data_IF_699306136874
#
_entry.id   IF_699306136874
#
_cell.length_a   1.000
_cell.length_b   1.000
_cell.length_c   1.000
_cell.angle_alpha   90.00
_cell.angle_beta   90.00
_cell.angle_gamma   90.00
#
_symmetry.space_group_name_H-M   'P 1'
#
loop_
_entity.id
_entity.type
_entity.pdbx_description
1 polymer ?
#
# COMPACT_ATOMS: atom_id res chain seq x y z
N UNK A 1 31.67 -9.52 10.70
CA UNK A 1 30.10 -9.62 11.89
C UNK A 1 29.09 -8.50 10.69
N UNK A 2 28.76 -9.09 9.41
CA UNK A 2 27.80 -8.57 8.79
C UNK A 2 26.48 -8.17 9.50
N UNK A 3 26.30 -6.67 10.15
CA UNK A 3 24.88 -6.16 10.59
C UNK A 3 23.77 -6.63 9.76
N UNK A 4 23.16 -7.50 9.42
CA UNK A 4 22.08 -7.28 8.71
C UNK A 4 21.03 -6.60 9.32
N UNK A 5 20.98 -5.29 8.36
CA UNK A 5 20.03 -4.65 8.12
C UNK A 5 18.94 -5.04 7.97
N UNK A 6 18.10 -5.54 8.66
CA UNK A 6 16.72 -6.24 8.84
C UNK A 6 16.21 -4.65 8.71
N UNK A 7 15.58 -4.52 7.47
CA UNK A 7 15.23 -3.08 7.56
C UNK A 7 13.68 -3.16 7.61
N UNK A 8 13.47 -2.80 8.96
CA UNK A 8 12.00 -3.06 9.77
C UNK A 8 10.86 -2.95 8.59
N UNK A 9 10.06 -3.64 8.67
CA UNK A 9 8.82 -3.88 7.49
C UNK A 9 8.27 -2.69 7.31
N UNK A 10 8.79 -1.92 8.11
CA UNK A 10 8.08 -0.35 8.50
C UNK A 10 8.39 0.76 7.30
N UNK A 11 10.26 0.38 7.01
CA UNK A 11 10.58 1.22 6.26
C UNK A 11 10.23 0.73 4.55
N UNK A 12 10.30 0.11 4.38
CA UNK A 12 10.11 -0.40 3.08
C UNK A 12 9.16 0.21 1.89
N UNK A 13 9.33 0.85 0.76
CA UNK A 13 7.83 1.12 -0.28
C UNK A 13 7.58 -0.21 -0.70
N UNK A 14 6.48 -0.49 -0.94
CA UNK A 14 5.46 -1.94 -1.06
C UNK A 14 4.92 -1.32 -2.54
N UNK A 15 4.88 -2.06 -3.53
CA UNK A 15 4.61 -1.40 -4.75
C UNK A 15 4.36 -2.98 -5.64
N UNK A 16 2.77 -2.37 -6.47
CA UNK A 16 2.29 -4.01 -7.14
C UNK A 16 3.29 -4.11 -8.05
N UNK A 17 3.26 -5.43 -8.22
CA UNK A 17 3.85 -5.99 -9.27
C UNK A 17 3.27 -6.30 -10.43
N UNK A 18 2.18 -5.35 -10.87
CA UNK A 18 1.59 -5.01 -11.81
C UNK A 18 1.79 -3.30 -12.50
N UNK A 19 1.54 -2.89 -13.12
CA UNK A 19 2.23 -2.22 -13.77
C UNK A 19 0.69 -0.78 -13.64
N UNK A 20 0.44 -0.70 -12.52
CA UNK A 20 -0.52 0.20 -12.27
C UNK A 20 -0.47 1.92 -11.09
N UNK A 21 -1.00 2.70 -12.04
CA UNK A 21 -1.07 4.05 -10.90
C UNK A 21 -1.49 4.30 -9.73
N UNK A 22 -2.89 3.84 -9.89
CA UNK A 22 -3.70 4.00 -8.93
C UNK A 22 -5.04 2.58 -9.09
N UNK A 23 -5.64 1.61 -8.19
CA UNK A 23 -6.68 1.20 -8.10
C UNK A 23 -8.11 2.21 -7.69
N UNK A 24 -9.10 1.46 -8.52
CA UNK A 24 -10.45 2.24 -7.90
C UNK A 24 -11.06 1.04 -8.60
N UNK A 25 -12.27 0.91 -8.06
CA UNK A 25 -13.83 0.80 -7.94
C UNK A 25 -13.68 0.07 -9.81
N UNK A 26 -13.68 0.63 -10.33
CA UNK A 26 -13.65 -0.04 -12.23
C UNK A 26 -11.99 -1.29 -11.94
N UNK A 27 -11.09 -1.16 -10.95
CA UNK A 27 -10.59 -2.31 -11.21
C UNK A 27 -11.18 -3.79 -10.23
N UNK A 28 -11.60 -5.08 -11.33
CA UNK A 28 -11.50 -5.68 -10.12
C UNK A 28 -10.89 -6.81 -9.74
N UNK A 29 -9.90 -6.23 -9.68
CA UNK A 29 -8.28 -6.99 -8.70
C UNK A 29 -9.02 -7.24 -7.31
N UNK A 30 -9.20 -8.41 -7.21
CA UNK A 30 -9.43 -9.15 -5.76
C UNK A 30 -7.91 -9.12 -4.70
N UNK A 31 -7.20 -9.39 -5.80
CA UNK A 31 -6.30 -10.04 -5.14
C UNK A 31 -4.88 -9.50 -6.06
N UNK A 32 -3.41 -8.98 -5.64
CA UNK A 32 -2.30 -8.28 -6.12
C UNK A 32 -1.21 -8.56 -5.76
N UNK A 33 -0.28 -9.31 -7.00
CA UNK A 33 1.53 -9.66 -6.02
C UNK A 33 2.29 -8.39 -5.78
N UNK A 34 2.80 -8.19 -4.66
CA UNK A 34 3.32 -7.54 -3.89
C UNK A 34 5.12 -7.57 -3.78
N UNK A 35 5.63 -6.12 -4.39
CA UNK A 35 7.27 -6.45 -4.67
C UNK A 35 7.62 -4.84 -3.08
N UNK A 36 8.58 -5.17 -3.09
CA UNK A 36 9.59 -3.65 -2.55
C UNK A 36 10.08 -3.06 -4.02
N UNK A 37 10.20 -1.82 -3.72
CA UNK A 37 10.70 -0.91 -4.44
C UNK A 37 12.82 -1.43 -5.07
N UNK A 38 13.04 -1.72 -3.95
CA UNK A 38 14.42 -2.46 -4.52
C UNK A 38 14.26 -3.20 -4.98
N UNK A 39 13.40 -4.16 -5.13
CA UNK A 39 13.79 -5.63 -5.89
C UNK A 39 12.28 -5.39 -6.52
N UNK A 40 12.01 -4.88 -7.64
CA UNK A 40 10.51 -4.15 -8.25
C UNK A 40 10.21 -5.93 -8.81
N UNK A 41 11.47 -6.75 -9.48
CA UNK A 41 10.66 -8.17 -9.89
C UNK A 41 10.91 -9.13 -9.22
N UNK A 42 10.51 -9.29 -8.54
CA UNK A 42 10.59 -10.19 -6.55
C UNK A 42 9.31 -9.80 -6.26
N UNK A 43 8.41 -10.81 -5.88
CA UNK A 43 7.12 -11.10 -5.04
C UNK A 43 7.61 -11.58 -4.32
N UNK A 44 7.29 -10.41 -2.70
CA UNK A 44 7.80 -10.63 -1.40
C UNK A 44 6.73 -10.45 -0.97
N UNK A 45 5.09 -10.29 -1.39
CA UNK A 45 3.59 -10.58 -0.66
C UNK A 45 2.30 -10.64 -1.44
N UNK A 46 1.49 -10.33 -1.04
CA UNK A 46 0.30 -10.60 -1.67
C UNK A 46 -0.57 -8.95 -1.03
N UNK A 47 -1.60 -8.31 -1.50
CA UNK A 47 -2.37 -7.54 -1.27
C UNK A 47 -3.39 -8.20 -1.54
N UNK A 48 -4.38 -8.34 -0.52
CA UNK A 48 -5.70 -8.49 -0.75
C UNK A 48 -6.78 -7.14 -0.40
N UNK A 49 -7.78 -6.87 -1.90
CA UNK A 49 -8.90 -6.11 -1.37
C UNK A 49 -9.83 -6.45 -0.28
N UNK A 50 -9.99 -5.62 0.65
CA UNK A 50 -11.25 -5.63 1.05
C UNK A 50 -11.62 -4.82 1.50
N UNK A 51 -12.28 -3.73 0.62
CA UNK A 51 -13.13 -2.82 0.29
C UNK A 51 -13.11 -1.76 -0.69
N UNK A 52 -13.83 -0.47 -0.69
CA UNK A 52 -13.25 0.89 -1.35
C UNK A 52 -13.74 1.82 -0.46
N UNK A 53 -13.35 2.96 -0.36
CA UNK A 53 -13.44 4.46 0.33
C UNK A 53 -15.35 4.81 0.14
N UNK A 54 -15.36 4.32 -0.84
CA UNK A 54 -17.04 4.70 -1.35
C UNK A 54 -17.33 3.90 -2.66
N UNK A 55 -18.55 4.36 -2.74
CA UNK A 55 -19.40 3.46 -4.12
C UNK A 55 -19.41 3.93 -5.23
N UNK A 56 -18.33 5.17 -5.73
CA UNK A 56 -18.22 5.69 -6.88
C UNK A 56 -17.09 5.08 -7.88
N UNK A 57 -16.83 4.75 -9.42
CA UNK A 57 -15.84 4.12 -10.24
C UNK A 57 -14.64 4.43 -9.80
N UNK A 58 -14.51 6.28 -9.05
CA UNK A 58 -13.37 6.72 -9.00
C UNK A 58 -12.42 6.58 -7.42
N UNK A 59 -13.86 5.82 -6.25
CA UNK A 59 -13.35 5.51 -5.49
C UNK A 59 -12.06 4.51 -5.20
N UNK A 60 -11.26 4.95 -3.86
CA UNK A 60 -9.68 3.85 -4.17
C UNK A 60 -10.41 2.66 -3.48
N UNK A 61 -9.56 1.36 -4.10
CA UNK A 61 -9.37 -0.10 -3.62
C UNK A 61 -8.62 -0.11 -2.26
N UNK A 62 -9.37 -0.71 -1.31
CA UNK A 62 -8.53 -0.98 -0.01
C UNK A 62 -8.04 -1.74 0.55
N UNK A 63 -6.73 -2.44 0.49
CA UNK A 63 -5.95 -3.79 0.41
C UNK A 63 -5.21 -3.74 1.82
N UNK A 64 -5.44 -4.79 2.47
CA UNK A 64 -4.82 -5.76 2.98
C UNK A 64 -3.37 -6.20 2.48
N UNK A 65 -1.96 -5.69 3.22
CA UNK A 65 -0.91 -6.77 2.60
C UNK A 65 -0.60 -7.75 3.53
N UNK A 66 -0.05 -8.79 3.21
CA UNK A 66 0.31 -9.76 3.38
C UNK A 66 1.88 -10.02 3.13
N UNK A 67 2.79 -9.89 3.82
CA UNK A 67 4.51 -9.97 2.90
C UNK A 67 5.10 -11.21 3.71
N UNK A 68 5.68 -12.12 2.74
CA UNK A 68 6.34 -13.18 2.63
C UNK A 68 7.60 -13.18 2.71
N UNK A 69 8.52 -12.96 3.94
CA UNK A 69 9.90 -12.61 4.00
C UNK A 69 10.71 -13.91 3.30
N UNK A 70 11.82 -13.85 2.99
CA UNK A 70 12.65 -15.01 2.41
C UNK A 70 12.73 -15.76 3.98
N UNK A 71 12.64 -17.05 4.15
CA UNK A 71 12.78 -17.74 5.52
C UNK A 71 12.22 -17.18 6.78
N UNK A 72 11.30 -17.21 6.46
CA UNK A 72 10.32 -16.27 7.52
C UNK A 72 8.48 -16.78 7.25
N UNK A 73 8.13 -16.62 8.32
CA UNK A 73 6.48 -16.99 8.16
C UNK A 73 5.84 -15.67 7.98
N UNK A 74 4.93 -15.89 6.94
CA UNK A 74 3.89 -14.79 6.08
C UNK A 74 3.48 -13.94 7.25
N UNK A 75 3.62 -12.38 7.08
CA UNK A 75 3.34 -11.49 8.52
C UNK A 75 2.23 -10.55 7.55
N UNK A 76 1.15 -10.30 8.10
CA UNK A 76 0.19 -9.24 7.68
C UNK A 76 0.46 -7.95 8.63
N UNK A 77 1.10 -7.02 7.06
CA UNK A 77 1.09 -5.50 7.44
C UNK A 77 -0.18 -5.42 8.52
N UNK A 78 0.03 -4.26 9.70
CA UNK A 78 -1.11 -3.12 10.44
C UNK A 78 -1.52 -2.41 9.27
N UNK A 79 -2.35 -2.06 8.75
CA UNK A 79 -2.86 -0.57 8.48
C UNK A 79 -3.81 -1.49 7.38
N UNK A 80 -4.24 -0.37 6.67
CA UNK A 80 -4.81 -0.61 5.39
C UNK A 80 -4.40 0.55 4.07
N UNK A 81 -4.36 -0.43 3.22
CA UNK A 81 -3.36 0.21 1.77
C UNK A 81 -4.18 0.33 1.05
N UNK A 82 -3.86 2.11 0.41
CA UNK A 82 -4.37 1.95 -1.55
C UNK A 82 -3.56 2.03 -2.24
N UNK A 83 -3.86 2.31 -3.29
CA UNK A 83 -2.22 2.16 -4.49
C UNK A 83 -2.89 3.69 -4.86
N UNK A 84 -2.03 4.16 -4.78
CA UNK A 84 -1.82 5.56 -5.84
C UNK A 84 -0.42 6.11 -5.91
N UNK A 85 0.39 6.61 -7.47
CA UNK A 85 1.48 6.37 -7.77
C UNK A 85 2.16 5.71 -8.21
N UNK A 86 1.55 4.24 -8.25
CA UNK A 86 1.75 3.21 -7.93
C UNK A 86 2.64 2.60 -6.75
N UNK A 87 2.40 3.33 -5.57
CA UNK A 87 2.65 2.66 -4.52
C UNK A 87 1.58 1.94 -3.69
N UNK A 88 1.98 0.81 -2.76
CA UNK A 88 1.32 1.16 -1.65
C UNK A 88 1.18 2.13 -0.20
N UNK A 89 0.32 2.97 -0.40
CA UNK A 89 0.27 3.77 1.24
C UNK A 89 -0.59 3.73 1.96
N UNK A 90 -0.49 3.63 3.20
CA UNK A 90 -1.43 4.07 4.35
C UNK A 90 -2.15 4.75 4.22
N UNK A 91 -3.44 4.17 4.20
CA UNK A 91 -5.06 4.60 3.64
C UNK A 91 -5.04 5.99 5.00
N UNK A 92 -4.78 6.09 6.16
CA UNK A 92 -5.28 6.96 6.98
C UNK A 92 -3.98 8.06 7.30
N UNK A 93 -2.41 7.91 6.76
CA UNK A 93 -2.01 8.49 6.42
C UNK A 93 -2.17 9.79 4.85
N UNK A 94 -2.35 8.70 3.93
CA UNK A 94 -2.64 9.25 2.83
C UNK A 94 -3.97 10.33 3.16
N UNK A 95 -5.21 9.90 4.16
CA UNK A 95 -5.94 10.93 4.01
C UNK A 95 -5.89 12.15 5.06
N UNK A 96 -5.18 12.08 6.20
CA UNK A 96 -4.57 13.28 6.76
C UNK A 96 -3.77 14.50 5.94
N UNK A 97 -2.92 14.06 4.32
CA UNK A 97 -2.41 14.78 3.47
C UNK A 97 -3.17 15.36 2.45
N UNK A 98 -4.86 14.61 2.33
CA UNK A 98 -5.46 15.27 1.76
C UNK A 98 -6.59 16.22 1.73
N UNK A 99 -6.29 15.94 3.59
CA UNK A 99 -7.61 17.40 4.10
C UNK A 99 -6.51 18.63 4.54
N UNK A 100 -6.70 19.22 3.21
CA UNK A 100 -6.46 20.98 3.98
C UNK A 100 -6.41 21.12 5.38
N UNK A 101 -5.89 21.61 6.06
CA UNK A 101 -6.20 22.10 7.35
C UNK A 101 -6.76 23.47 7.14
N UNK A 102 -8.29 23.90 7.47
CA UNK A 102 -8.96 24.71 6.74
C UNK A 102 -8.60 25.99 8.21
N UNK A 103 -7.61 25.98 8.17
CA UNK A 103 -6.75 27.15 9.57
C UNK A 103 -6.63 28.28 8.57
N UNK A 104 -7.47 29.01 8.05
CA UNK A 104 -7.31 30.95 7.37
C UNK A 104 -7.24 31.10 8.81
N UNK A 105 -6.19 31.69 9.71
CA UNK A 105 -6.74 32.98 10.49
C UNK A 105 -7.51 34.27 9.69
N UNK A 106 -8.36 34.49 10.08
CA UNK A 106 -8.93 35.72 10.49
C UNK A 106 -8.57 36.72 10.86
N UNK A 107 -7.51 38.06 9.69
CA UNK A 107 -7.63 38.89 10.52
C UNK A 107 -8.29 39.87 10.81
#
# INVERSE_FOLDING_TARGET
MVKRHVLSPEQRIYIPLVAIERATQKHSWSRLPVAVASKPDQACGEARRIGYTGREEHDLALYRLKIKPVGLSTMTLPGIYIIDKGMFQDYEEWKAIQEPSLETPAE
#
